data_IF_160304644583
#
_entry.id   IF_160304644583
#
_cell.length_a   1.000
_cell.length_b   1.000
_cell.length_c   1.000
_cell.angle_alpha   90.00
_cell.angle_beta   90.00
_cell.angle_gamma   90.00
#
_symmetry.space_group_name_H-M   'P 1'
#
loop_
_entity.id
_entity.type
_entity.pdbx_description
1 polymer ?
#
# COMPACT_ATOMS: atom_id res chain seq x y z
N UNK A 1 22.11 17.24 -39.67
CA UNK A 1 20.87 17.27 -40.39
C UNK A 1 20.65 15.93 -39.97
N UNK A 2 19.41 15.88 -39.22
CA UNK A 2 19.06 14.21 -39.02
C UNK A 2 17.62 15.22 -38.63
N UNK A 3 16.31 14.58 -39.05
CA UNK A 3 15.23 14.73 -39.32
C UNK A 3 14.76 13.80 -38.21
N UNK A 4 14.18 14.81 -37.24
CA UNK A 4 13.13 14.63 -36.43
C UNK A 4 11.79 14.11 -37.13
N UNK A 5 10.83 13.02 -37.01
CA UNK A 5 9.72 12.54 -37.51
C UNK A 5 9.04 13.09 -36.04
N UNK A 6 8.52 13.76 -35.94
CA UNK A 6 7.70 14.41 -35.03
C UNK A 6 5.83 14.10 -35.52
N UNK A 7 5.44 12.96 -35.48
CA UNK A 7 3.81 12.31 -35.53
C UNK A 7 3.15 13.86 -35.11
N UNK A 8 2.69 14.63 -35.21
CA UNK A 8 1.64 15.74 -34.70
C UNK A 8 0.46 15.06 -35.15
N UNK A 9 -0.74 14.23 -34.56
CA UNK A 9 -1.67 14.06 -34.41
C UNK A 9 -2.54 15.50 -33.42
N UNK A 10 -2.84 16.45 -34.92
CA UNK A 10 -4.04 17.43 -34.78
C UNK A 10 -4.44 18.20 -33.01
N UNK A 11 -3.34 18.51 -32.79
CA UNK A 11 -4.20 19.64 -31.88
C UNK A 11 -4.84 20.60 -32.49
N UNK A 12 -6.25 20.89 -33.08
CA UNK A 12 -6.46 22.29 -32.99
C UNK A 12 -7.00 22.82 -32.23
N UNK A 13 -6.34 24.47 -31.71
CA UNK A 13 -6.86 25.54 -30.65
C UNK A 13 -7.97 25.82 -32.30
N UNK A 14 -9.66 25.38 -31.50
CA UNK A 14 -10.55 25.87 -32.05
C UNK A 14 -11.39 26.08 -31.04
N UNK A 15 -12.25 27.07 -31.12
CA UNK A 15 -13.47 27.68 -29.75
C UNK A 15 -14.35 26.62 -30.45
N UNK A 16 -14.56 26.31 -30.65
CA UNK A 16 -15.72 24.98 -30.98
C UNK A 16 -16.07 24.45 -29.70
N UNK A 17 -17.60 24.61 -29.01
CA UNK A 17 -18.63 24.19 -28.00
C UNK A 17 -17.80 22.58 -27.65
N UNK A 18 -17.04 22.75 -26.42
CA UNK A 18 -16.10 21.25 -25.70
C UNK A 18 -17.68 19.73 -25.68
N UNK A 19 -18.68 20.23 -26.51
CA UNK A 19 -19.82 19.32 -26.34
C UNK A 19 -19.25 17.59 -27.16
N UNK A 20 -18.26 17.07 -26.45
CA UNK A 20 -18.31 15.64 -27.20
C UNK A 20 -16.50 14.69 -27.60
N UNK A 21 -15.47 15.54 -27.18
CA UNK A 21 -14.66 15.56 -27.58
C UNK A 21 -13.87 14.99 -26.63
N UNK A 22 -13.61 13.67 -26.43
CA UNK A 22 -12.87 12.57 -25.69
C UNK A 22 -11.52 13.18 -25.61
N UNK A 23 -10.67 12.72 -24.41
CA UNK A 23 -9.39 12.90 -24.10
C UNK A 23 -8.48 12.52 -23.86
N UNK A 24 -7.24 12.38 -23.52
CA UNK A 24 -6.21 11.53 -23.50
C UNK A 24 -5.40 11.97 -22.25
N UNK A 25 -4.94 10.89 -21.55
CA UNK A 25 -4.22 11.30 -20.44
C UNK A 25 -2.79 10.56 -20.49
N UNK A 26 -1.43 11.18 -20.44
CA UNK A 26 -0.15 10.32 -20.31
C UNK A 26 0.77 10.70 -19.08
N UNK A 27 0.65 9.36 -18.20
CA UNK A 27 1.49 9.81 -17.27
C UNK A 27 3.29 9.09 -17.78
N UNK A 28 3.80 10.11 -16.47
CA UNK A 28 5.36 9.71 -16.75
C UNK A 28 5.52 8.99 -15.69
N UNK A 29 6.34 7.72 -15.57
CA UNK A 29 6.36 6.56 -14.49
C UNK A 29 7.99 7.28 -14.37
N UNK A 30 8.14 8.13 -13.27
CA UNK A 30 9.42 8.93 -12.96
C UNK A 30 10.55 7.62 -11.91
N UNK A 31 9.55 6.72 -11.88
CA UNK A 31 10.38 5.31 -10.95
C UNK A 31 9.65 5.11 -9.79
N UNK A 32 10.82 4.35 -8.99
CA UNK A 32 9.99 3.75 -7.81
C UNK A 32 10.90 4.76 -6.69
N UNK A 33 10.36 5.33 -4.96
CA UNK A 33 11.18 5.66 -4.59
C UNK A 33 11.66 4.90 -3.04
N UNK A 34 12.87 4.75 -3.46
CA UNK A 34 13.38 4.00 -1.93
C UNK A 34 13.79 2.50 -2.33
N UNK A 35 13.85 2.15 -3.64
CA UNK A 35 14.93 1.12 -3.74
C UNK A 35 16.42 2.02 -3.80
N UNK A 36 17.71 1.15 -3.30
CA UNK A 36 18.43 1.82 -3.03
C UNK A 36 19.61 0.69 -2.84
N UNK A 37 20.96 0.88 -3.59
CA UNK A 37 22.59 0.59 -3.29
C UNK A 37 22.80 1.49 -1.98
N UNK A 38 23.90 1.27 -1.64
CA UNK A 38 24.50 2.35 -0.52
C UNK A 38 24.68 3.55 -0.61
N UNK A 39 24.69 4.14 -2.29
CA UNK A 39 25.08 5.30 -2.32
C UNK A 39 24.54 6.67 -2.72
N UNK A 40 23.17 6.50 -3.03
CA UNK A 40 22.57 7.64 -3.16
C UNK A 40 21.01 7.85 -2.50
N UNK A 41 20.67 8.75 -2.12
CA UNK A 41 19.26 9.32 -1.88
C UNK A 41 18.72 9.60 -3.34
N UNK A 42 18.12 8.77 -4.13
CA UNK A 42 17.11 9.34 -5.47
C UNK A 42 16.23 8.39 -5.97
N UNK A 43 15.17 8.66 -6.87
CA UNK A 43 14.43 7.91 -7.24
C UNK A 43 14.96 7.42 -8.61
N UNK A 44 14.72 5.96 -8.62
CA UNK A 44 15.46 5.40 -9.91
C UNK A 44 14.31 4.32 -10.73
N UNK A 45 14.84 4.82 -12.31
CA UNK A 45 13.80 4.60 -13.05
C UNK A 45 13.39 2.86 -12.74
N UNK A 46 11.77 2.93 -13.51
CA UNK A 46 11.45 1.21 -12.60
C UNK A 46 12.66 -0.12 -13.96
N UNK A 47 12.79 -0.73 -13.61
CA UNK A 47 13.50 -1.82 -14.40
C UNK A 47 11.99 -3.21 -14.82
N UNK A 48 11.09 -2.91 -15.66
CA UNK A 48 10.59 -3.91 -16.58
C UNK A 48 10.91 -4.36 -16.66
N UNK A 49 12.22 -5.23 -16.58
CA UNK A 49 12.63 -6.58 -16.87
C UNK A 49 12.57 -7.54 -15.42
N UNK A 50 12.41 -6.74 -14.35
CA UNK A 50 12.29 -7.09 -12.85
C UNK A 50 10.95 -6.98 -12.45
N UNK A 51 10.45 -5.53 -12.87
CA UNK A 51 8.79 -5.32 -11.83
C UNK A 51 7.87 -5.37 -13.06
N UNK A 52 6.83 -6.04 -13.01
CA UNK A 52 5.25 -5.36 -13.83
C UNK A 52 4.67 -4.71 -12.91
N UNK A 53 3.84 -4.11 -13.87
CA UNK A 53 3.56 -2.54 -13.64
C UNK A 53 1.84 -2.94 -14.23
N UNK A 54 0.65 -1.79 -13.26
CA UNK A 54 -0.29 -1.95 -13.86
C UNK A 54 -0.97 -0.49 -13.63
N UNK A 55 -1.70 -0.05 -14.20
CA UNK A 55 -2.39 1.27 -14.15
C UNK A 55 -4.10 0.51 -13.93
N UNK A 56 -4.88 1.19 -12.98
CA UNK A 56 -6.14 0.58 -12.84
C UNK A 56 -6.81 2.34 -12.75
N UNK A 57 -8.09 1.80 -13.75
CA UNK A 57 -8.75 3.24 -14.04
C UNK A 57 -10.12 3.69 -13.65
N UNK A 58 -10.25 4.20 -12.34
CA UNK A 58 -11.69 4.01 -12.05
C UNK A 58 -12.68 5.61 -12.39
N UNK A 59 -13.82 5.70 -12.65
CA UNK A 59 -14.83 6.55 -13.35
C UNK A 59 -16.02 7.03 -12.08
N UNK A 60 -15.88 8.31 -11.91
CA UNK A 60 -17.57 8.32 -11.34
C UNK A 60 -18.40 9.42 -12.44
N UNK A 61 -19.52 9.52 -11.86
CA UNK A 61 -20.20 10.39 -13.05
C UNK A 61 -20.56 11.76 -11.83
N UNK A 62 -20.36 12.64 -12.52
CA UNK A 62 -20.52 14.24 -11.99
C UNK A 62 -21.98 14.61 -11.01
N UNK A 63 -22.96 13.52 -11.34
CA UNK A 63 -24.36 13.74 -10.88
C UNK A 63 -24.85 13.90 -9.20
N UNK A 64 -23.74 12.79 -9.01
CA UNK A 64 -23.71 11.92 -7.56
C UNK A 64 -22.51 11.99 -6.62
N UNK A 65 -21.58 13.58 -6.88
CA UNK A 65 -20.19 13.50 -5.89
C UNK A 65 -20.70 14.05 -4.72
N UNK A 66 -21.20 13.27 -3.46
CA UNK A 66 -21.29 13.70 -1.85
C UNK A 66 -20.39 13.04 -1.80
N UNK A 67 -18.89 14.31 -1.45
CA UNK A 67 -18.04 14.01 -0.81
C UNK A 67 -18.04 13.25 0.42
N UNK A 68 -18.76 12.20 1.37
CA UNK A 68 -18.26 11.96 2.43
C UNK A 68 -17.40 11.85 2.76
N UNK A 69 -16.74 13.03 3.94
CA UNK A 69 -15.31 13.25 4.58
C UNK A 69 -14.70 12.07 4.80
N UNK A 70 -15.72 10.74 5.41
CA UNK A 70 -14.71 9.14 5.65
C UNK A 70 -15.33 8.14 4.70
N UNK A 71 -15.58 8.81 3.57
CA UNK A 71 -15.32 8.18 2.43
C UNK A 71 -15.34 8.86 0.71
N UNK A 72 -14.26 9.43 0.35
CA UNK A 72 -14.38 10.77 -0.33
C UNK A 72 -14.44 9.85 -2.18
N UNK A 73 -14.54 8.56 -2.34
CA UNK A 73 -14.66 8.16 -2.94
C UNK A 73 -15.76 7.51 -3.67
N UNK A 74 -17.00 7.11 -2.89
CA UNK A 74 -17.74 5.48 -2.86
C UNK A 74 -18.09 5.69 -4.21
N UNK A 75 -18.00 6.01 -5.06
CA UNK A 75 -18.56 5.46 -6.65
C UNK A 75 -17.92 5.62 -7.57
N UNK A 76 -16.94 5.61 -6.98
CA UNK A 76 -15.88 5.10 -8.67
C UNK A 76 -15.91 3.66 -8.71
N UNK A 77 -15.98 3.25 -10.04
CA UNK A 77 -16.52 1.80 -10.40
C UNK A 77 -14.90 1.69 -11.25
N UNK A 78 -14.65 1.01 -11.74
CA UNK A 78 -13.40 0.53 -12.94
C UNK A 78 -14.03 0.97 -14.05
N UNK A 79 -13.30 1.59 -14.50
CA UNK A 79 -13.83 1.92 -15.89
C UNK A 79 -13.91 0.99 -17.11
N UNK A 80 -12.35 0.06 -17.10
CA UNK A 80 -12.03 -0.66 -18.35
C UNK A 80 -10.65 -1.50 -17.62
N UNK A 81 -10.55 -2.50 -18.27
CA UNK A 81 -9.82 -3.95 -17.86
C UNK A 81 -8.06 -2.57 -17.86
N UNK A 82 -7.29 -3.52 -16.88
CA UNK A 82 -6.26 -3.26 -16.42
C UNK A 82 -5.29 -2.33 -17.62
N UNK A 83 -4.59 -1.81 -17.59
CA UNK A 83 -3.47 -1.40 -18.88
C UNK A 83 -2.28 -1.96 -17.84
N UNK A 84 -1.28 -2.63 -18.54
CA UNK A 84 -0.21 -3.33 -18.39
C UNK A 84 0.83 -2.08 -18.66
N UNK A 85 1.90 -1.69 -18.20
CA UNK A 85 2.89 -1.25 -18.27
C UNK A 85 4.16 -1.55 -18.44
N UNK A 86 4.58 -1.42 -19.47
CA UNK A 86 5.71 -2.10 -19.97
C UNK A 86 7.09 -1.10 -20.41
N UNK A 87 6.44 0.06 -20.47
CA UNK A 87 7.60 0.91 -20.51
C UNK A 87 7.33 2.06 -19.72
N UNK A 88 8.40 3.34 -19.24
CA UNK A 88 8.45 4.79 -18.42
C UNK A 88 7.05 5.74 -19.01
N UNK A 89 6.14 5.27 -19.58
CA UNK A 89 5.01 6.14 -19.73
C UNK A 89 3.91 5.07 -20.43
N UNK A 90 2.26 5.41 -20.04
CA UNK A 90 1.47 5.02 -20.32
C UNK A 90 0.38 6.36 -20.59
N UNK A 91 0.13 5.85 -21.85
CA UNK A 91 -1.33 6.49 -22.55
C UNK A 91 -2.97 6.27 -21.74
N UNK A 92 -3.48 6.93 -21.44
CA UNK A 92 -4.85 6.45 -21.29
C UNK A 92 -6.13 7.48 -22.27
N UNK A 93 -6.59 6.83 -23.62
CA UNK A 93 -7.31 7.58 -24.30
C UNK A 93 -8.78 7.29 -24.14
N UNK A 94 -9.51 8.00 -24.69
CA UNK A 94 -11.30 8.49 -24.50
C UNK A 94 -11.24 8.18 -23.23
N UNK A 95 -10.80 9.74 -22.76
CA UNK A 95 -11.65 9.95 -21.69
C UNK A 95 -12.97 10.94 -21.61
N UNK A 96 -13.85 10.78 -21.29
CA UNK A 96 -14.80 11.17 -21.02
C UNK A 96 -14.74 12.77 -19.64
N UNK A 97 -13.94 13.44 -19.93
CA UNK A 97 -13.95 14.33 -18.74
C UNK A 97 -14.48 16.09 -18.71
N UNK A 98 -15.57 15.94 -19.77
CA UNK A 98 -16.58 16.73 -19.45
C UNK A 98 -17.67 16.20 -18.70
N UNK A 99 -17.94 15.25 -18.27
CA UNK A 99 -18.99 14.36 -17.57
C UNK A 99 -18.93 13.27 -16.60
N UNK A 100 -17.49 13.15 -16.16
CA UNK A 100 -16.38 12.08 -15.33
C UNK A 100 -15.32 12.73 -14.76
N UNK A 101 -15.06 12.26 -13.61
CA UNK A 101 -14.11 12.35 -13.11
C UNK A 101 -13.54 10.97 -13.05
N UNK A 102 -12.15 10.96 -13.26
CA UNK A 102 -11.43 9.68 -13.06
C UNK A 102 -10.65 9.67 -11.62
N UNK A 103 -10.24 8.59 -11.20
CA UNK A 103 -9.30 7.82 -10.21
C UNK A 103 -7.84 7.01 -10.98
N UNK A 104 -7.13 7.16 -11.19
CA UNK A 104 -5.74 6.30 -11.62
C UNK A 104 -5.02 6.15 -9.79
N UNK A 105 -4.45 4.60 -10.87
CA UNK A 105 -4.26 3.89 -9.28
C UNK A 105 -2.83 2.51 -10.14
N UNK A 106 -1.58 2.94 -9.87
CA UNK A 106 -0.79 2.38 -10.35
C UNK A 106 -0.07 1.65 -9.08
N UNK A 107 0.11 0.35 -9.76
CA UNK A 107 0.69 -0.94 -8.50
C UNK A 107 1.89 -2.03 -9.85
N UNK A 108 2.76 -1.48 -8.84
CA UNK A 108 3.92 -2.46 -9.26
C UNK A 108 4.35 -3.43 -8.23
N UNK A 109 5.28 -4.37 -8.78
CA UNK A 109 5.53 -5.69 -7.85
C UNK A 109 6.78 -6.25 -8.69
N UNK A 110 7.30 -7.07 -7.91
CA UNK A 110 8.11 -7.84 -8.50
C UNK A 110 7.79 -9.05 -9.19
N UNK A 111 7.93 -9.02 -10.62
CA UNK A 111 7.33 -10.49 -11.56
C UNK A 111 7.07 -11.75 -11.25
N UNK A 112 7.97 -12.52 -10.00
CA UNK A 112 8.29 -13.42 -9.51
C UNK A 112 6.55 -13.35 -8.64
N UNK A 113 6.02 -12.22 -8.32
CA UNK A 113 4.84 -12.74 -7.61
C UNK A 113 3.53 -11.68 -8.05
N UNK A 114 3.98 -11.89 -9.73
CA UNK A 114 2.78 -11.43 -9.81
C UNK A 114 1.29 -11.90 -10.12
N UNK A 115 1.19 -13.29 -9.74
CA UNK A 115 -0.56 -13.68 -9.23
C UNK A 115 -0.74 -13.65 -7.55
N UNK A 116 -0.14 -13.37 -6.68
CA UNK A 116 -0.17 -12.44 -5.52
C UNK A 116 -0.16 -11.04 -5.16
N UNK A 117 0.29 -10.21 -6.74
CA UNK A 117 0.19 -8.73 -6.86
C UNK A 117 -0.96 -8.30 -7.50
N UNK A 118 -1.72 -9.56 -7.98
CA UNK A 118 -3.32 -9.43 -8.53
C UNK A 118 -4.32 -8.44 -7.47
N UNK A 119 -4.60 -7.48 -8.47
CA UNK A 119 -6.19 -6.22 -7.59
C UNK A 119 -6.99 -7.56 -8.00
N UNK A 120 -8.00 -7.76 -6.69
CA UNK A 120 -8.99 -8.36 -6.88
C UNK A 120 -10.35 -7.28 -6.29
N UNK A 121 -11.63 -7.66 -6.44
CA UNK A 121 -12.45 -6.92 -5.84
C UNK A 121 -13.13 -7.46 -4.45
N UNK A 122 -13.52 -7.20 -3.14
CA UNK A 122 -13.97 -7.69 -2.57
C UNK A 122 -15.63 -7.63 -2.61
N UNK A 123 -15.80 -8.71 -1.97
CA UNK A 123 -17.35 -9.09 -2.16
C UNK A 123 -17.94 -9.44 -0.85
N UNK A 124 -18.76 -8.55 -0.20
CA UNK A 124 -18.89 -8.99 1.35
C UNK A 124 -20.39 -9.69 0.81
N UNK A 125 -21.22 -9.81 0.16
CA UNK A 125 -22.20 -11.15 0.50
C UNK A 125 -21.88 -12.13 0.35
N UNK A 126 -20.69 -12.70 -0.21
CA UNK A 126 -20.10 -13.99 -0.09
C UNK A 126 -18.63 -14.00 0.80
N UNK A 127 -18.19 -12.73 1.53
CA UNK A 127 -16.70 -13.04 2.19
C UNK A 127 -15.90 -12.99 0.95
N UNK A 128 -15.64 -12.65 0.13
CA UNK A 128 -14.58 -13.24 -0.56
C UNK A 128 -14.15 -12.46 -1.77
N UNK A 129 -13.07 -12.76 -2.53
CA UNK A 129 -12.14 -11.95 -3.68
C UNK A 129 -12.74 -12.56 -4.69
N UNK A 130 -13.39 -11.34 -5.31
CA UNK A 130 -13.76 -11.87 -7.15
C UNK A 130 -12.94 -10.97 -8.21
N UNK A 131 -12.82 -11.68 -9.23
CA UNK A 131 -11.85 -11.05 -10.53
C UNK A 131 -12.70 -9.06 -10.35
N UNK A 132 -11.51 -8.80 -10.98
CA UNK A 132 -12.30 -7.38 -11.67
C UNK A 132 -13.30 -7.60 -12.53
N UNK A 133 -13.97 -6.41 -12.83
CA UNK A 133 -15.10 -5.94 -13.89
C UNK A 133 -15.29 -4.67 -14.15
N UNK A 134 -15.00 -4.19 -15.10
CA UNK A 134 -15.63 -3.02 -15.35
C UNK A 134 -17.22 -2.78 -15.21
N UNK A 135 -17.04 -1.31 -14.64
CA UNK A 135 -18.70 -1.04 -14.50
C UNK A 135 -19.26 -1.48 -13.05
N UNK A 136 -18.30 -2.16 -12.31
CA UNK A 136 -19.16 -3.10 -11.13
C UNK A 136 -18.03 -2.89 -10.01
N UNK A 137 -17.22 -3.53 -9.90
CA UNK A 137 -16.08 -2.98 -9.40
C UNK A 137 -15.35 -2.14 -8.71
N UNK A 138 -15.78 -1.70 -7.53
CA UNK A 138 -15.70 -0.51 -6.86
C UNK A 138 -14.31 -0.32 -6.27
N UNK A 139 -14.05 0.96 -6.08
CA UNK A 139 -12.41 1.62 -5.96
C UNK A 139 -12.38 1.36 -4.35
N UNK A 140 -13.36 1.44 -3.76
CA UNK A 140 -13.12 1.48 -2.17
C UNK A 140 -13.16 -0.15 -1.72
N UNK A 141 -13.08 -0.72 -2.46
CA UNK A 141 -13.31 -2.50 -2.38
C UNK A 141 -12.16 -3.41 -2.88
N UNK A 142 -11.96 -2.60 -4.18
CA UNK A 142 -10.57 -3.21 -4.40
C UNK A 142 -9.18 -3.24 -3.47
N UNK A 143 -8.86 -4.19 -3.92
CA UNK A 143 -7.40 -4.80 -3.33
C UNK A 143 -6.31 -5.68 -3.44
N UNK A 144 -5.11 -5.72 -2.96
CA UNK A 144 -3.92 -6.76 -3.68
C UNK A 144 -4.42 -8.22 -2.90
N UNK A 145 -4.38 -8.79 -3.45
CA UNK A 145 -4.64 -10.21 -3.54
C UNK A 145 -3.69 -11.15 -2.81
N UNK A 146 -2.37 -10.89 -2.47
CA UNK A 146 -1.52 -11.38 -2.02
C UNK A 146 -1.66 -11.40 -0.12
N UNK A 147 -2.76 -11.12 0.23
CA UNK A 147 -3.19 -10.97 1.82
C UNK A 147 -4.63 -11.25 2.12
N UNK A 148 -5.24 -12.35 0.88
CA UNK A 148 -6.24 -12.79 1.10
C UNK A 148 -6.93 -13.65 2.62
N UNK A 149 -7.92 -12.94 3.10
CA UNK A 149 -8.61 -13.68 4.51
C UNK A 149 -8.85 -15.13 4.66
N UNK A 150 -9.17 -15.46 2.77
CA UNK A 150 -9.93 -16.99 2.96
C UNK A 150 -8.74 -18.18 3.16
N UNK A 151 -7.84 -17.40 3.28
CA UNK A 151 -6.35 -18.61 4.47
C UNK A 151 -6.22 -18.07 5.11
N UNK A 152 -6.28 -19.10 6.19
CA UNK A 152 -5.91 -18.85 7.91
C UNK A 152 -5.13 -18.24 8.40
N UNK A 153 -3.91 -17.64 7.19
CA UNK A 153 -2.12 -17.23 6.69
C UNK A 153 -2.19 -16.04 5.78
N UNK A 154 -3.17 -14.68 6.29
CA UNK A 154 -2.83 -14.21 4.67
C UNK A 154 -1.14 -13.57 4.41
N UNK A 155 -0.36 -14.29 5.22
CA UNK A 155 1.04 -13.93 5.23
C UNK A 155 2.13 -14.97 5.59
N UNK A 156 2.60 -15.55 4.38
CA UNK A 156 4.13 -16.17 4.31
C UNK A 156 4.25 -16.59 5.87
N UNK A 157 3.83 -17.53 6.56
CA UNK A 157 4.05 -18.31 7.93
C UNK A 157 5.91 -18.50 7.84
N UNK A 158 6.49 -18.22 7.25
CA UNK A 158 7.95 -18.71 7.21
C UNK A 158 8.69 -16.70 7.65
N UNK A 159 8.18 -15.90 7.49
CA UNK A 159 8.61 -14.62 7.62
C UNK A 159 9.92 -14.75 6.46
N UNK A 160 10.04 -15.14 5.78
CA UNK A 160 11.16 -15.12 4.82
C UNK A 160 10.55 -14.37 3.06
N UNK A 161 8.95 -14.02 2.79
CA UNK A 161 8.47 -13.68 1.33
C UNK A 161 8.48 -12.36 1.51
N UNK A 162 9.39 -11.87 1.05
CA UNK A 162 9.61 -10.13 0.94
C UNK A 162 8.86 -9.52 0.36
N UNK A 163 7.55 -9.80 0.14
CA UNK A 163 6.43 -9.49 -1.36
C UNK A 163 6.45 -7.86 -1.30
N UNK A 164 6.69 -7.48 -1.78
CA UNK A 164 6.89 -5.77 -1.87
C UNK A 164 5.62 -5.33 -3.04
N UNK A 165 4.98 -4.43 -2.49
CA UNK A 165 4.50 -3.36 -3.50
C UNK A 165 4.64 -2.18 -3.28
N UNK A 166 4.69 -1.21 -4.65
CA UNK A 166 4.86 0.12 -4.98
C UNK A 166 3.73 0.30 -5.46
N UNK A 167 3.11 1.94 -4.93
CA UNK A 167 1.93 2.50 -5.77
C UNK A 167 1.89 3.78 -5.62
N UNK A 168 1.06 4.24 -6.69
CA UNK A 168 0.92 5.78 -6.60
C UNK A 168 -0.61 5.80 -7.43
N UNK A 169 -1.12 6.95 -6.79
CA UNK A 169 -2.33 7.62 -7.00
C UNK A 169 -3.08 9.00 -7.34
N UNK A 170 -3.79 9.28 -8.01
CA UNK A 170 -4.32 10.14 -7.69
C UNK A 170 -5.47 10.40 -8.46
N UNK A 171 -6.34 11.61 -8.59
CA UNK A 171 -7.74 12.28 -9.29
C UNK A 171 -7.20 13.12 -10.74
N UNK A 172 -8.05 12.92 -11.39
CA UNK A 172 -8.42 13.44 -12.39
C UNK A 172 -9.51 14.10 -13.35
N UNK A 173 -9.18 15.50 -12.47
CA UNK A 173 -10.59 16.20 -12.68
C UNK A 173 -10.94 16.50 -13.75
N UNK A 174 -12.41 16.47 -13.72
CA UNK A 174 -13.27 17.08 -15.37
C UNK A 174 -12.49 18.38 -15.49
N UNK A 175 -12.88 18.78 -16.49
CA UNK A 175 -12.56 20.66 -16.91
C UNK A 175 -11.33 21.05 -17.01
N UNK A 176 -10.01 20.20 -16.85
CA UNK A 176 -8.50 20.58 -17.05
C UNK A 176 -8.37 20.95 -18.64
N UNK A 177 -8.45 21.76 -19.22
CA UNK A 177 -8.26 21.99 -20.50
C UNK A 177 -7.07 21.89 -21.42
N UNK A 178 -6.15 22.41 -20.22
CA UNK A 178 -4.84 21.78 -20.50
C UNK A 178 -4.28 20.75 -19.92
N UNK A 179 -3.45 19.91 -21.27
CA UNK A 179 -2.71 18.65 -20.67
C UNK A 179 -1.50 18.83 -19.99
N UNK A 180 -0.92 18.44 -18.65
CA UNK A 180 0.37 17.97 -19.02
C UNK A 180 0.70 16.71 -18.19
N UNK A 181 1.94 16.03 -18.59
CA UNK A 181 1.81 14.80 -18.18
C UNK A 181 2.14 14.82 -17.04
N UNK A 182 1.32 13.66 -16.44
CA UNK A 182 1.09 13.35 -15.49
C UNK A 182 2.85 12.64 -14.76
N UNK A 183 3.55 13.43 -13.71
CA UNK A 183 4.67 12.59 -13.20
C UNK A 183 4.54 11.66 -12.00
N UNK A 184 4.78 10.60 -12.14
CA UNK A 184 4.47 9.72 -10.88
C UNK A 184 5.41 8.80 -10.45
N UNK A 185 5.67 8.86 -9.53
CA UNK A 185 6.65 8.62 -8.04
C UNK A 185 6.35 7.83 -7.21
N UNK A 186 6.86 6.23 -7.75
CA UNK A 186 5.70 4.73 -6.92
C UNK A 186 6.57 5.22 -5.54
N UNK A 187 5.94 4.76 -4.43
CA UNK A 187 6.43 4.60 -3.60
C UNK A 187 5.90 3.43 -2.81
N UNK A 188 6.56 2.86 -1.40
CA UNK A 188 6.25 1.50 -0.63
C UNK A 188 5.10 1.82 -0.31
N UNK A 189 4.11 0.65 -0.26
CA UNK A 189 3.00 0.63 0.51
C UNK A 189 3.12 0.03 1.28
N UNK A 190 4.36 -0.99 1.57
CA UNK A 190 4.58 -1.80 3.00
C UNK A 190 5.07 -0.80 4.22
N UNK A 191 4.62 -0.98 5.16
CA UNK A 191 5.20 -1.31 6.68
C UNK A 191 6.61 -2.20 7.02
N UNK A 192 7.03 -2.06 8.64
CA UNK A 192 7.36 -3.52 8.93
C UNK A 192 7.17 -2.95 11.00
N UNK A 193 6.93 -4.12 11.42
CA UNK A 193 7.02 -4.55 12.60
C UNK A 193 7.98 -5.07 13.11
N UNK A 194 9.06 -4.39 14.03
CA UNK A 194 10.08 -5.15 14.52
C UNK A 194 10.16 -5.57 15.60
N UNK A 195 10.36 -7.03 16.43
CA UNK A 195 10.28 -7.53 17.63
C UNK A 195 11.79 -7.35 18.11
N UNK A 196 12.28 -6.22 18.85
CA UNK A 196 13.69 -6.38 19.13
C UNK A 196 14.15 -6.48 20.37
N UNK A 197 14.82 -7.89 20.33
CA UNK A 197 15.05 -8.73 21.45
C UNK A 197 16.35 -8.53 22.64
N UNK A 198 17.73 -8.18 21.53
CA UNK A 198 18.82 -7.96 22.05
C UNK A 198 19.16 -9.34 22.30
N UNK A 199 19.12 -10.15 21.90
CA UNK A 199 19.51 -12.06 22.36
C UNK A 199 20.57 -12.55 21.04
N UNK A 200 21.64 -12.51 21.83
CA UNK A 200 22.92 -12.86 21.06
C UNK A 200 23.09 -14.13 20.05
N UNK A 201 22.11 -14.78 20.62
CA UNK A 201 21.89 -16.32 19.64
C UNK A 201 20.59 -16.00 19.10
N UNK A 202 19.76 -14.63 18.80
CA UNK A 202 18.35 -15.17 18.12
C UNK A 202 18.21 -15.53 16.69
N UNK A 203 19.20 -15.99 16.04
CA UNK A 203 19.29 -17.27 14.67
C UNK A 203 18.77 -18.55 15.03
N UNK A 204 18.79 -18.75 16.64
CA UNK A 204 18.54 -20.09 17.08
C UNK A 204 17.06 -19.89 18.17
N UNK A 205 16.71 -18.96 17.98
CA UNK A 205 15.28 -18.64 18.96
C UNK A 205 14.15 -18.59 18.45
N UNK A 206 13.32 -20.01 18.03
CA UNK A 206 12.10 -19.89 17.34
C UNK A 206 11.26 -18.65 18.28
N UNK A 207 10.18 -18.22 17.71
CA UNK A 207 9.33 -17.00 18.29
C UNK A 207 7.78 -17.23 17.23
N UNK A 208 6.88 -17.23 17.88
CA UNK A 208 5.43 -17.30 17.83
C UNK A 208 5.18 -15.78 18.49
N UNK A 209 4.78 -14.78 17.20
CA UNK A 209 3.84 -13.53 17.31
C UNK A 209 2.88 -13.71 16.83
N UNK A 210 2.22 -12.52 17.45
CA UNK A 210 0.31 -12.38 16.95
C UNK A 210 0.16 -10.82 16.97
N UNK A 211 -0.22 -10.38 15.43
CA UNK A 211 -0.29 -8.77 15.51
C UNK A 211 -1.95 -8.19 15.19
N UNK A 212 -2.44 -7.69 15.88
CA UNK A 212 -3.95 -7.33 15.73
C UNK A 212 -3.95 -6.30 15.04
N UNK A 213 -5.51 -6.49 13.70
CA UNK A 213 -4.85 -5.39 13.02
C UNK A 213 -5.80 -5.59 12.07
N UNK A 214 -6.71 -4.60 11.44
CA UNK A 214 -7.95 -4.19 10.34
C UNK A 214 -7.53 -4.31 8.78
N UNK A 215 -6.17 -4.09 9.20
CA UNK A 215 -5.32 -3.51 7.95
C UNK A 215 -4.42 -4.97 7.40
N UNK A 216 -4.97 -6.16 7.22
CA UNK A 216 -4.49 -7.48 6.58
C UNK A 216 -4.36 -7.05 5.05
N UNK A 217 -5.54 -6.67 4.18
CA UNK A 217 -5.67 -6.30 2.83
C UNK A 217 -4.79 -4.83 2.91
N UNK A 218 -4.26 -4.67 1.76
CA UNK A 218 -3.90 -3.47 1.10
C UNK A 218 -4.81 -3.14 -0.31
N UNK A 219 -5.73 -2.54 0.28
CA UNK A 219 -6.65 -1.71 -0.60
C UNK A 219 -6.04 -0.66 -1.29
N UNK A 220 -6.52 -0.17 -2.15
CA UNK A 220 -6.50 0.49 -3.25
C UNK A 220 -6.13 2.30 -2.58
N UNK A 221 -7.58 2.00 -1.96
CA UNK A 221 -8.19 3.07 -1.71
C UNK A 221 -6.91 4.06 -0.30
N UNK A 222 -6.17 3.28 -0.24
CA UNK A 222 -5.22 3.34 0.46
C UNK A 222 -3.93 4.10 0.22
N UNK A 223 -3.82 4.11 -0.89
CA UNK A 223 -2.98 4.73 -1.79
C UNK A 223 -3.10 5.85 -2.18
N UNK A 224 -3.99 6.44 -2.43
CA UNK A 224 -4.03 7.68 -2.27
C UNK A 224 -4.42 8.48 -0.75
N UNK A 225 -3.62 9.80 -0.82
CA UNK A 225 -3.54 10.23 0.92
C UNK A 225 -4.48 11.12 0.29
N UNK A 226 -5.53 11.05 1.57
CA UNK A 226 -7.06 12.39 1.19
C UNK A 226 -6.60 13.04 2.28
N UNK A 227 -7.51 14.15 2.10
CA UNK A 227 -7.25 15.01 3.56
C UNK A 227 -7.99 14.52 5.05
N UNK A 228 -8.73 13.33 5.02
CA UNK A 228 -9.05 12.88 6.34
C UNK A 228 -8.31 11.62 6.49
N UNK A 229 -7.31 11.67 5.53
CA UNK A 229 -5.81 10.77 5.68
C UNK A 229 -5.81 9.56 5.04
N UNK A 230 -5.44 8.51 5.38
CA UNK A 230 -5.54 6.96 4.51
C UNK A 230 -6.53 6.32 4.91
N UNK A 231 -7.71 6.20 4.57
CA UNK A 231 -8.72 5.50 5.59
C UNK A 231 -8.84 4.04 4.61
N UNK A 232 -8.86 2.83 5.79
CA UNK A 232 -9.17 1.82 5.04
C UNK A 232 -11.00 2.37 5.01
N UNK A 233 -11.51 2.53 3.87
CA UNK A 233 -12.89 2.40 3.71
C UNK A 233 -13.99 1.31 3.60
N UNK A 234 -13.16 0.28 3.79
CA UNK A 234 -13.52 -1.05 4.29
C UNK A 234 -13.58 -1.37 5.41
N UNK A 235 -14.62 -0.47 6.37
CA UNK A 235 -15.35 -1.39 7.20
C UNK A 235 -15.15 -2.84 7.75
N UNK A 236 -14.58 -3.59 7.23
CA UNK A 236 -14.43 -5.48 6.51
C UNK A 236 -14.84 -6.01 7.91
N UNK A 237 -14.70 -4.70 8.92
CA UNK A 237 -14.98 -6.00 10.39
C UNK A 237 -15.66 -5.35 11.22
N UNK A 238 -16.42 -4.23 11.29
CA UNK A 238 -17.51 -3.96 11.69
C UNK A 238 -18.82 -4.74 12.43
N UNK A 239 -18.54 -6.59 11.74
CA UNK A 239 -19.81 -7.16 12.39
C UNK A 239 -18.92 -7.99 12.95
N UNK A 240 -18.65 -7.27 14.23
CA UNK A 240 -19.08 -8.00 15.91
C UNK A 240 -18.40 -9.46 16.19
N UNK A 241 -17.72 -10.10 15.84
CA UNK A 241 -17.49 -11.48 15.50
C UNK A 241 -15.87 -12.22 15.20
N UNK A 242 -14.83 -11.45 14.97
CA UNK A 242 -13.76 -11.90 14.38
C UNK A 242 -12.62 -10.80 14.97
N UNK A 243 -11.71 -11.12 15.80
CA UNK A 243 -10.88 -10.37 15.84
C UNK A 243 -9.44 -10.98 15.05
N UNK A 244 -9.24 -9.54 13.93
CA UNK A 244 -8.63 -9.68 12.99
C UNK A 244 -7.13 -9.94 13.53
N UNK A 245 -6.49 -11.53 13.23
CA UNK A 245 -4.98 -11.67 13.88
C UNK A 245 -4.17 -12.09 12.91
N UNK A 246 -3.38 -11.52 13.03
CA UNK A 246 -2.17 -12.34 11.91
C UNK A 246 -1.02 -12.96 13.11
N UNK A 247 -1.38 -14.18 12.90
CA UNK A 247 0.05 -14.96 13.56
C UNK A 247 1.13 -15.41 12.69
N UNK A 248 2.65 -15.44 13.20
CA UNK A 248 3.66 -15.81 12.29
C UNK A 248 3.90 -16.69 13.09
N UNK A 249 4.98 -18.11 12.43
CA UNK A 249 5.92 -18.60 13.48
C UNK A 249 7.20 -18.64 12.82
N UNK A 250 8.41 -18.05 13.79
CA UNK A 250 9.62 -17.64 13.29
C UNK A 250 10.68 -19.03 13.84
N UNK A 251 11.44 -19.57 12.74
CA UNK A 251 12.35 -20.79 13.14
C UNK A 251 13.78 -19.84 13.71
N UNK A 252 13.59 -18.90 13.95
CA UNK A 252 15.02 -18.09 14.17
C UNK A 252 14.86 -16.47 13.75
N UNK A 253 15.34 -15.42 14.67
CA UNK A 253 15.31 -14.38 14.64
C UNK A 253 16.83 -13.83 13.16
N UNK A 254 16.49 -12.52 13.64
CA UNK A 254 18.00 -12.16 12.47
C UNK A 254 18.11 -10.73 13.03
N UNK A 255 19.50 -10.20 12.04
CA UNK A 255 19.77 -9.34 12.29
C UNK A 255 19.88 -8.17 11.49
N UNK A 256 18.60 -7.22 12.04
CA UNK A 256 17.88 -6.11 10.89
C UNK A 256 18.19 -4.29 10.83
N UNK A 257 19.32 -4.21 10.36
CA UNK A 257 20.64 -3.24 10.32
C UNK A 257 20.37 -3.22 12.08
N UNK A 258 21.99 -3.98 12.57
CA UNK A 258 22.60 -3.93 14.02
C UNK A 258 20.79 -3.99 14.73
N UNK A 259 20.24 -3.92 14.67
CA UNK A 259 18.50 -4.50 16.00
C UNK A 259 18.43 -5.98 15.68
N UNK A 260 18.98 -6.76 16.70
CA UNK A 260 18.52 -8.31 16.89
C UNK A 260 16.79 -8.34 17.41
N UNK A 261 16.13 -9.13 16.54
CA UNK A 261 14.89 -9.14 16.43
C UNK A 261 14.21 -10.01 15.41
N UNK A 262 12.91 -10.17 15.58
CA UNK A 262 11.64 -10.59 14.23
C UNK A 262 11.14 -9.65 13.46
N UNK A 263 10.80 -9.68 12.05
CA UNK A 263 10.74 -8.90 11.24
C UNK A 263 9.44 -9.60 10.60
N UNK A 264 8.60 -8.70 10.62
CA UNK A 264 6.85 -8.78 10.31
C UNK A 264 6.61 -7.94 8.68
N UNK A 265 6.55 -8.17 7.54
CA UNK A 265 5.74 -6.93 6.63
C UNK A 265 4.83 -6.74 6.47
N UNK A 266 4.12 -5.41 6.92
CA UNK A 266 2.78 -5.50 7.08
C UNK A 266 2.17 -4.04 5.72
N UNK A 267 0.64 -3.95 5.31
CA UNK A 267 0.57 -3.11 4.82
C UNK A 267 0.70 -1.95 5.68
N UNK A 268 0.82 -0.38 5.25
CA UNK A 268 1.08 0.85 5.50
C UNK A 268 -0.52 0.90 6.37
N UNK A 269 -0.84 1.20 7.34
CA UNK A 269 -2.27 2.02 7.97
C UNK A 269 -2.21 3.57 7.48
N UNK A 270 -1.22 3.82 7.49
CA UNK A 270 -1.17 5.69 7.05
C UNK A 270 -0.35 6.04 5.81
N UNK A 271 0.01 6.99 4.82
CA UNK A 271 0.78 7.15 3.95
C UNK A 271 0.81 8.97 4.60
N UNK A 272 0.18 9.13 4.83
CA UNK A 272 0.33 10.34 5.95
C UNK A 272 1.42 11.01 6.56
N UNK A 273 2.45 11.74 5.74
CA UNK A 273 3.59 12.09 7.10
C UNK A 273 3.41 13.28 8.11
N UNK A 274 3.22 12.81 9.10
CA UNK A 274 3.09 13.33 10.06
C UNK A 274 4.21 14.22 10.88
N UNK A 275 4.09 15.49 11.07
CA UNK A 275 5.34 16.33 11.79
C UNK A 275 5.79 15.78 12.99
N UNK A 276 5.22 15.13 14.04
CA UNK A 276 6.06 14.48 14.74
C UNK A 276 5.17 13.12 15.19
N UNK A 277 5.95 12.19 14.68
CA UNK A 277 5.94 10.92 14.65
C UNK A 277 5.07 10.11 15.75
N UNK A 278 5.02 10.76 17.07
CA UNK A 278 4.73 10.21 18.71
C UNK A 278 3.27 9.72 18.26
N UNK A 279 3.00 8.71 18.45
CA UNK A 279 1.72 8.01 18.48
C UNK A 279 0.50 8.64 18.96
N UNK A 280 0.56 10.02 19.64
CA UNK A 280 -0.47 10.87 20.31
C UNK A 280 -1.63 11.84 19.21
N UNK A 281 0.03 11.81 17.52
CA UNK A 281 -1.04 13.15 16.87
C UNK A 281 -1.76 12.28 15.65
N UNK A 282 -1.80 11.15 15.46
CA UNK A 282 -2.39 10.16 14.71
C UNK A 282 -3.22 10.01 14.67
N UNK A 283 -4.61 9.82 14.26
CA UNK A 283 -6.22 9.16 14.21
C UNK A 283 -5.74 7.98 14.94
N UNK A 284 -6.45 7.54 15.79
CA UNK A 284 -6.85 5.55 16.22
C UNK A 284 -7.02 5.10 15.40
N UNK A 285 -7.87 5.43 14.12
CA UNK A 285 -8.30 4.39 13.21
C UNK A 285 -7.31 4.32 11.97
N UNK A 286 -6.19 4.83 12.13
CA UNK A 286 -4.90 4.70 11.76
C UNK A 286 -3.91 4.04 12.30
N UNK A 287 -4.10 3.52 13.14
CA UNK A 287 -3.26 2.80 13.72
C UNK A 287 -3.74 1.61 14.54
N UNK A 288 -2.98 0.00 14.49
CA UNK A 288 -3.37 -1.09 14.72
C UNK A 288 -3.33 -1.42 16.50
N UNK A 289 -3.83 -2.94 16.58
CA UNK A 289 -4.51 -2.81 17.68
C UNK A 289 -5.57 -2.15 17.80
N UNK A 290 -6.51 -2.28 16.51
CA UNK A 290 -8.14 -1.89 17.00
C UNK A 290 -8.48 -0.90 17.83
N UNK A 291 -9.33 0.12 18.06
CA UNK A 291 -10.10 0.29 19.14
C UNK A 291 -11.69 -0.17 19.23
N UNK A 292 -12.32 -1.42 19.15
CA UNK A 292 -13.43 -1.45 18.94
C UNK A 292 -14.86 -0.64 19.46
N UNK A 293 -15.82 -0.35 18.90
CA UNK A 293 -16.54 0.84 19.64
C UNK A 293 -17.34 0.00 20.66
N UNK A 294 -17.71 -1.23 20.73
CA UNK A 294 -18.35 -2.10 21.89
C UNK A 294 -18.56 -2.93 21.95
N UNK A 295 -18.55 -4.34 23.12
CA UNK A 295 -17.45 -2.79 23.54
C UNK A 295 -15.82 -3.01 23.24
N UNK A 296 -15.28 -1.93 24.33
CA UNK A 296 -14.09 -1.45 23.99
C UNK A 296 -13.01 -2.66 24.31
N UNK A 297 -13.03 -3.07 23.27
CA UNK A 297 -11.52 -4.36 22.89
C UNK A 297 -10.50 -3.69 22.32
N UNK A 298 -9.35 -3.15 23.26
CA UNK A 298 -8.09 -3.16 22.15
C UNK A 298 -7.52 -4.47 21.68
N UNK A 299 -7.37 -4.59 20.54
CA UNK A 299 -6.33 -5.68 19.97
C UNK A 299 -4.87 -5.38 20.65
N UNK A 300 -4.48 -6.94 21.09
CA UNK A 300 -3.08 -7.23 21.33
C UNK A 300 -2.04 -7.43 20.58
N UNK A 301 -0.96 -6.94 20.69
CA UNK A 301 -0.03 -7.15 19.79
C UNK A 301 1.18 -7.99 20.67
N UNK A 302 1.29 -9.36 20.21
CA UNK A 302 2.28 -10.30 21.25
C UNK A 302 3.37 -11.04 20.57
N UNK A 303 4.28 -11.47 21.12
CA UNK A 303 5.16 -12.45 20.69
C UNK A 303 5.86 -13.62 21.92
N UNK A 304 5.71 -14.57 21.56
CA UNK A 304 6.03 -15.67 22.46
C UNK A 304 7.53 -16.08 22.22
N UNK A 305 8.62 -15.79 23.48
CA UNK A 305 9.69 -16.45 23.07
C UNK A 305 10.53 -17.19 24.22
N UNK A 306 10.84 -18.69 23.69
CA UNK A 306 11.27 -19.46 25.18
C UNK A 306 10.20 -19.52 25.93
N UNK A 307 8.72 -20.00 25.73
CA UNK A 307 7.63 -20.11 26.56
C UNK A 307 7.27 -18.49 27.12
N UNK A 308 8.03 -17.77 27.09
CA UNK A 308 7.58 -16.58 27.54
C UNK A 308 7.07 -15.63 26.43
N UNK A 309 5.72 -15.18 26.54
CA UNK A 309 4.81 -14.40 26.27
C UNK A 309 5.25 -12.55 26.64
N UNK A 310 5.34 -11.83 26.00
CA UNK A 310 5.42 -10.12 25.90
C UNK A 310 4.32 -10.03 25.23
N UNK A 311 3.42 -8.82 25.41
CA UNK A 311 2.65 -7.88 24.97
C UNK A 311 2.57 -6.65 25.15
N UNK A 312 1.28 -5.70 24.38
CA UNK A 312 1.03 -4.51 24.42
C UNK A 312 -0.08 -4.52 23.70
N UNK A 313 -0.58 -3.34 24.01
CA UNK A 313 -2.20 -2.96 23.55
C UNK A 313 -2.05 -1.63 23.32
N UNK A 314 -0.36 -0.79 23.14
CA UNK A 314 -0.71 0.32 23.07
C UNK A 314 -0.82 0.26 21.06
N UNK A 315 -1.61 1.99 20.45
CA UNK A 315 -1.60 1.66 19.22
C UNK A 315 -0.62 2.53 18.80
N UNK A 316 -0.68 1.85 17.66
CA UNK A 316 0.49 2.73 17.08
C UNK A 316 0.60 2.13 15.00
N UNK A 317 1.18 3.35 14.49
CA UNK A 317 0.87 3.18 12.93
C UNK A 317 1.84 2.00 12.28
N UNK A 318 1.58 1.69 11.15
CA UNK A 318 2.67 1.33 10.19
C UNK A 318 2.82 1.84 8.99
N UNK A 319 4.09 2.72 8.38
CA UNK A 319 4.10 4.12 7.98
C UNK A 319 4.86 3.29 6.78
N UNK A 320 4.45 3.43 5.12
CA UNK A 320 5.38 3.05 4.14
C UNK A 320 6.54 3.13 4.31
N UNK A 321 7.69 1.87 3.48
CA UNK A 321 8.61 2.27 3.75
C UNK A 321 9.62 2.31 5.44
N UNK A 322 9.26 2.15 6.24
CA UNK A 322 9.54 2.79 7.90
C UNK A 322 9.09 0.96 8.63
N UNK A 323 9.88 1.40 9.68
CA UNK A 323 9.98 -0.21 10.75
C UNK A 323 9.60 0.59 12.18
N UNK A 324 8.13 0.06 13.01
CA UNK A 324 7.94 0.15 14.10
C UNK A 324 8.60 -0.68 14.72
N UNK A 325 9.51 -0.42 15.57
CA UNK A 325 10.43 -0.92 16.72
C UNK A 325 9.88 -0.98 17.76
N UNK A 326 9.52 -2.53 18.26
CA UNK A 326 8.71 -3.14 19.56
C UNK A 326 9.96 -3.79 20.53
N UNK A 327 10.17 -2.87 21.00
CA UNK A 327 11.44 -3.14 22.44
C UNK A 327 10.92 -4.35 23.45
N UNK A 328 11.13 -5.06 23.34
CA UNK A 328 11.20 -6.38 24.61
C UNK A 328 11.89 -5.70 25.52
N UNK A 329 11.35 -5.73 26.63
CA UNK A 329 11.79 -4.53 28.14
C UNK A 329 11.90 -6.19 28.87
N UNK A 330 12.86 -5.59 30.48
CA UNK A 330 12.17 -6.65 31.34
C UNK A 330 11.33 -6.98 31.75
N UNK A 331 10.56 -8.26 31.68
CA UNK A 331 9.25 -8.51 32.11
C UNK A 331 8.65 -9.13 31.28
N UNK A 332 7.27 -8.58 31.50
CA UNK A 332 6.16 -8.86 30.07
C UNK A 332 5.59 -7.64 28.93
N UNK A 333 6.36 -6.85 29.09
CA UNK A 333 5.93 -5.34 28.55
C UNK A 333 6.81 -5.10 27.06
N UNK A 334 6.28 -4.73 26.13
CA UNK A 334 6.85 -3.80 24.92
C UNK A 334 7.08 -2.59 24.96
N UNK A 335 8.03 -2.29 24.41
CA UNK A 335 8.02 -0.90 24.46
C UNK A 335 8.11 -0.53 23.35
N UNK A 336 6.88 0.64 22.15
CA UNK A 336 6.71 0.95 21.33
C UNK A 336 8.10 2.36 20.90
N UNK A 337 8.35 2.09 19.83
CA UNK A 337 9.31 3.28 18.99
C UNK A 337 9.37 3.28 17.54
N UNK A 338 9.35 4.20 16.87
CA UNK A 338 9.25 4.52 15.92
C UNK A 338 10.78 5.35 15.20
N UNK A 339 11.16 4.56 13.94
CA UNK A 339 12.74 4.50 14.09
C UNK A 339 12.88 5.58 13.11
N UNK A 340 14.31 6.46 14.39
CA UNK A 340 15.35 7.69 13.40
C UNK A 340 16.47 7.27 13.03
N UNK A 341 17.06 7.77 12.01
CA UNK A 341 18.18 7.37 11.74
C UNK A 341 17.98 6.10 11.00
N UNK A 342 18.07 5.43 11.08
CA UNK A 342 18.16 3.27 10.81
C UNK A 342 16.77 3.10 10.69
N UNK A 343 15.72 3.64 10.54
CA UNK A 343 14.63 3.18 10.50
C UNK A 343 14.04 3.13 9.22
N UNK A 344 14.57 3.16 8.00
CA UNK A 344 13.60 2.12 7.17
C UNK A 344 13.75 1.39 6.69
N UNK A 345 12.54 0.64 6.32
CA UNK A 345 13.11 -0.82 6.03
C UNK A 345 14.02 -1.79 5.15
N UNK A 346 14.71 -1.35 4.01
CA UNK A 346 15.94 -0.85 4.17
C UNK A 346 16.33 -0.19 2.82
N UNK A 347 17.30 0.43 2.72
CA UNK A 347 18.44 0.33 1.33
C UNK A 347 18.81 -1.17 0.68
N UNK A 348 18.33 -0.84 0.42
CA UNK A 348 18.51 -2.59 -0.19
C UNK A 348 20.29 -3.12 -0.23
N UNK A 349 20.33 -4.11 0.67
CA UNK A 349 21.67 -4.50 1.07
C UNK A 349 21.88 -5.90 0.51
N UNK A 350 21.76 -6.84 -0.48
CA UNK A 350 22.35 -7.85 -1.00
C UNK A 350 22.95 -7.57 -2.32
N UNK A 351 23.96 -7.26 -2.28
CA UNK A 351 25.13 -7.19 -3.14
C UNK A 351 25.25 -8.97 -3.12
N UNK A 352 25.10 -9.46 -4.22
CA UNK A 352 25.94 -10.79 -4.57
C UNK A 352 27.04 -10.25 -6.23
N UNK A 353 28.19 -10.16 -5.40
CA UNK A 353 28.97 -9.40 -6.41
C UNK A 353 29.59 -10.80 -7.16
N UNK A 354 29.52 -10.84 -8.40
CA UNK A 354 29.73 -12.10 -9.45
C UNK A 354 30.27 -11.94 -10.87
N UNK A 355 31.54 -10.78 -10.59
CA UNK A 355 32.50 -11.31 -11.62
C UNK A 355 33.36 -12.23 -11.24
#
# INVERSE_FOLDING_TARGET
MAAFWTSCSEDTIGTETNGGKLSSVTFHIGGIEGLRTRAANGIENIDFSKYGAKLYLFKDQIKDSQTDPDNPYPNFKLDREPVEITEGYVTIDNLDRTQNNYIYIIVAYEKAYAEKAKVMSWNADYYNGVELEAAKSLYTTCYIAALDENNYAPYPTDGEDQFMIYGAGGEIASQLDQFVPVEVVLTRQMGAVVFSTGADNIKSIPANCTINTDYYHLYLSQIIETQSGTQNHCSDFASHNSNPEISIEFSGGAFINEIKGYMVYLPCTTTKAYESYEASNIPDNEKINYKAAEPEVTGMTSITIQEKTYSTSELFPIYPNRRTILTIGDGSKITVSFGDNQGNINQEGDWNGGL
#
